data_IF_593372805806
#
_entry.id   IF_593372805806
#
_cell.length_a   1.000
_cell.length_b   1.000
_cell.length_c   1.000
_cell.angle_alpha   90.00
_cell.angle_beta   90.00
_cell.angle_gamma   90.00
#
_symmetry.space_group_name_H-M   'P 1'
#
loop_
_entity.id
_entity.type
_entity.pdbx_description
1 polymer ?
#
# COMPACT_ATOMS: atom_id res chain seq x y z
N UNK A 1 14.21 8.47 -19.87
CA UNK A 1 12.05 8.69 -20.35
C UNK A 1 11.31 8.85 -18.99
N UNK A 2 10.81 9.58 -18.67
CA UNK A 2 9.80 9.73 -17.42
C UNK A 2 8.23 8.83 -17.79
N UNK A 3 8.20 8.41 -16.61
CA UNK A 3 6.75 7.45 -16.30
C UNK A 3 5.60 7.67 -17.76
N UNK A 4 5.37 8.47 -17.72
CA UNK A 4 4.53 9.30 -19.00
C UNK A 4 4.48 8.79 -20.25
N UNK A 5 5.53 9.24 -20.43
CA UNK A 5 5.73 8.68 -22.53
C UNK A 5 6.28 7.45 -22.22
N UNK A 6 6.19 6.84 -21.77
CA UNK A 6 6.07 5.25 -21.63
C UNK A 6 4.29 4.74 -21.43
N UNK A 7 3.40 5.04 -20.84
CA UNK A 7 2.15 4.87 -20.80
C UNK A 7 1.55 5.53 -21.84
N UNK A 8 2.00 6.35 -22.54
CA UNK A 8 1.32 6.81 -24.19
C UNK A 8 1.43 5.61 -24.92
N UNK A 9 2.45 5.10 -25.34
CA UNK A 9 2.69 3.74 -26.24
C UNK A 9 3.36 2.23 -25.63
N UNK A 10 3.25 1.35 -26.41
CA UNK A 10 3.91 0.41 -26.71
C UNK A 10 3.45 -0.94 -25.00
N UNK A 11 4.79 -1.72 -24.74
CA UNK A 11 3.93 -2.05 -22.98
C UNK A 11 3.76 -1.94 -22.01
N UNK A 12 3.00 -0.28 -21.83
CA UNK A 12 2.87 0.19 -20.75
C UNK A 12 2.74 -0.13 -19.47
N UNK A 13 1.94 -1.40 -20.17
CA UNK A 13 1.92 -2.66 -18.28
C UNK A 13 3.37 -3.11 -17.78
N UNK A 14 4.01 -3.20 -18.98
CA UNK A 14 5.42 -3.96 -18.22
C UNK A 14 6.71 -2.78 -17.54
N UNK A 15 6.16 -1.35 -18.30
CA UNK A 15 6.99 -0.84 -17.44
C UNK A 15 6.13 -0.15 -16.66
N UNK A 16 4.75 -0.03 -16.24
CA UNK A 16 4.04 0.49 -14.72
C UNK A 16 4.90 -0.55 -14.17
N UNK A 17 4.52 -1.70 -14.22
CA UNK A 17 5.15 -3.05 -13.78
C UNK A 17 6.47 -2.26 -12.97
N UNK A 18 7.13 -2.82 -13.84
CA UNK A 18 8.62 -2.70 -13.28
C UNK A 18 9.44 -1.17 -12.26
N UNK A 19 8.14 -0.53 -13.17
CA UNK A 19 8.46 0.84 -12.15
C UNK A 19 7.99 0.92 -10.64
N UNK A 20 6.85 0.74 -10.62
CA UNK A 20 6.25 0.61 -9.20
C UNK A 20 7.06 -0.54 -8.20
N UNK A 21 7.04 -1.30 -8.77
CA UNK A 21 7.43 -3.04 -7.80
C UNK A 21 9.36 -2.34 -8.20
N UNK A 22 9.86 -1.94 -8.92
CA UNK A 22 11.07 -1.14 -8.82
C UNK A 22 11.21 0.02 -7.93
N UNK A 23 10.34 0.43 -7.75
CA UNK A 23 10.34 1.81 -6.66
C UNK A 23 10.09 1.30 -4.88
N UNK A 24 9.08 0.38 -4.82
CA UNK A 24 9.18 -0.19 -3.50
C UNK A 24 10.40 -0.93 -3.35
N UNK A 25 11.21 -1.88 -3.82
CA UNK A 25 12.50 -2.88 -3.77
C UNK A 25 13.58 -1.52 -3.04
N UNK A 26 13.53 -0.11 -4.07
CA UNK A 26 14.56 0.60 -3.70
C UNK A 26 14.19 1.11 -1.83
N UNK A 27 12.93 1.63 -2.25
CA UNK A 27 12.68 2.44 -0.63
C UNK A 27 12.66 1.18 0.42
N UNK A 28 12.32 -0.29 -0.03
CA UNK A 28 12.81 -1.40 0.92
C UNK A 28 14.29 -1.83 1.41
N UNK A 29 15.21 -1.28 0.68
CA UNK A 29 16.40 -1.80 0.08
C UNK A 29 17.57 -0.52 0.60
N UNK A 30 17.74 0.41 -0.66
CA UNK A 30 18.33 1.11 -0.69
C UNK A 30 17.91 2.77 -1.70
N UNK A 31 16.65 3.21 -0.94
CA UNK A 31 16.35 4.66 -0.75
C UNK A 31 16.87 5.30 -2.03
N UNK A 32 18.29 5.34 -1.87
CA UNK A 32 18.90 6.56 -2.50
C UNK A 32 20.10 6.01 -3.74
N UNK A 33 19.76 4.61 -4.17
CA UNK A 33 20.51 3.90 -5.27
C UNK A 33 19.92 4.72 -6.36
N UNK A 34 20.78 5.36 -7.33
CA UNK A 34 20.41 5.30 -8.61
C UNK A 34 19.57 4.56 -9.58
N UNK A 35 18.46 5.10 -10.35
CA UNK A 35 17.32 4.24 -10.62
C UNK A 35 16.96 4.81 -12.09
N UNK A 36 16.30 4.20 -12.86
CA UNK A 36 15.54 4.72 -14.07
C UNK A 36 14.51 5.67 -13.70
N UNK A 37 14.61 7.07 -14.85
CA UNK A 37 13.83 8.01 -14.22
C UNK A 37 12.18 7.96 -14.11
N UNK A 38 11.84 6.60 -14.77
CA UNK A 38 10.63 6.30 -14.37
C UNK A 38 10.02 5.35 -13.11
N UNK A 39 11.15 4.91 -12.59
CA UNK A 39 11.00 4.29 -11.38
C UNK A 39 11.62 5.32 -10.17
N UNK A 40 11.79 6.55 -10.66
CA UNK A 40 12.52 7.71 -9.86
C UNK A 40 11.07 8.65 -9.34
N UNK A 41 9.63 8.88 -10.30
CA UNK A 41 8.96 9.48 -10.25
C UNK A 41 8.16 8.92 -9.65
N UNK A 42 8.03 7.28 -9.42
CA UNK A 42 6.89 6.69 -8.61
C UNK A 42 7.71 6.72 -6.97
N UNK A 43 8.75 6.34 -6.88
CA UNK A 43 9.29 6.47 -5.81
C UNK A 43 9.26 7.79 -5.23
N UNK A 44 9.23 8.50 -5.94
CA UNK A 44 8.95 10.24 -5.29
C UNK A 44 7.59 10.45 -4.82
N UNK A 45 6.73 9.97 -5.87
CA UNK A 45 5.56 9.97 -5.66
C UNK A 45 5.07 9.39 -3.95
N UNK A 46 5.34 8.22 -3.96
CA UNK A 46 5.23 7.22 -2.77
C UNK A 46 5.33 8.04 -1.65
N UNK A 47 7.07 8.32 -2.06
CA UNK A 47 7.35 8.96 -0.74
C UNK A 47 7.02 10.43 -0.25
N UNK A 48 6.18 11.30 -1.15
CA UNK A 48 5.45 12.80 -0.85
C UNK A 48 3.78 12.74 -0.53
N UNK A 49 3.87 11.53 -0.54
CA UNK A 49 2.00 11.17 -0.30
C UNK A 49 1.79 10.13 -0.43
N UNK A 50 1.94 8.88 -0.65
CA UNK A 50 1.49 7.70 -0.44
C UNK A 50 1.59 7.10 -1.49
N UNK A 51 0.39 6.04 -1.80
CA UNK A 51 -0.52 5.72 -2.89
C UNK A 51 -1.61 6.58 -3.57
N UNK A 52 -2.25 7.82 -2.47
CA UNK A 52 -2.90 8.62 -3.01
C UNK A 52 -2.53 9.63 -4.11
N UNK A 53 -0.88 9.81 -3.73
CA UNK A 53 -0.46 10.80 -4.67
C UNK A 53 -0.11 9.91 -5.57
N UNK A 54 0.19 8.94 -5.81
CA UNK A 54 0.85 8.45 -7.38
C UNK A 54 -0.09 8.19 -7.85
N UNK A 55 -1.94 7.94 -7.57
CA UNK A 55 -3.00 8.09 -8.22
C UNK A 55 -3.41 9.17 -8.74
N UNK A 56 -2.98 10.60 -8.16
CA UNK A 56 -3.33 11.70 -8.13
C UNK A 56 -2.36 12.04 -9.42
N UNK A 57 -0.82 12.17 -9.35
CA UNK A 57 0.04 12.31 -10.09
C UNK A 57 -0.46 11.35 -11.60
N UNK A 58 -0.57 10.32 -11.36
CA UNK A 58 -1.19 9.07 -12.72
C UNK A 58 -2.30 10.09 -13.61
N UNK A 59 -3.21 10.45 -12.71
CA UNK A 59 -4.25 10.56 -13.50
C UNK A 59 -4.20 12.11 -13.61
N UNK A 60 -3.22 13.34 -13.04
CA UNK A 60 -2.74 14.38 -13.80
C UNK A 60 -1.75 14.33 -15.16
N UNK A 61 -0.97 13.39 -15.29
CA UNK A 61 -0.22 13.50 -16.12
C UNK A 61 -1.10 12.83 -17.70
N UNK A 62 -1.53 11.83 -17.54
CA UNK A 62 -2.40 10.89 -17.88
C UNK A 62 -3.59 12.07 -18.98
N UNK A 63 -4.17 13.11 -18.01
CA UNK A 63 -4.93 14.45 -18.33
C UNK A 63 -4.37 15.67 -19.53
N UNK A 64 -2.94 15.50 -18.84
CA UNK A 64 -2.24 16.66 -19.49
C UNK A 64 -1.67 15.94 -21.00
N UNK A 65 -1.07 14.93 -20.57
CA UNK A 65 -1.39 14.19 -22.72
C UNK A 65 -2.36 13.93 -23.15
N UNK A 66 -3.67 13.99 -23.11
CA UNK A 66 -4.95 13.75 -23.70
C UNK A 66 -4.79 12.08 -24.08
N UNK A 67 -4.85 11.24 -22.97
CA UNK A 67 -4.82 10.08 -23.32
C UNK A 67 -6.46 9.78 -23.65
N UNK A 68 -7.17 8.42 -24.00
CA UNK A 68 -8.02 8.51 -24.43
C UNK A 68 -8.41 8.01 -23.05
N UNK A 69 -9.76 7.88 -22.59
CA UNK A 69 -10.59 7.79 -21.48
C UNK A 69 -10.16 5.80 -21.30
N UNK A 70 -10.47 5.30 -22.43
CA UNK A 70 -10.32 4.02 -22.10
C UNK A 70 -9.31 3.65 -21.66
N UNK A 71 -8.32 4.32 -22.26
CA UNK A 71 -6.49 3.90 -22.10
C UNK A 71 -6.40 4.20 -20.50
N UNK A 72 -6.86 5.43 -20.17
CA UNK A 72 -6.73 6.07 -18.59
C UNK A 72 -7.33 5.11 -17.68
N UNK A 73 -8.42 4.38 -18.08
CA UNK A 73 -9.12 3.50 -17.04
C UNK A 73 -8.44 2.56 -16.72
N UNK A 74 -7.77 1.97 -17.83
CA UNK A 74 -7.46 0.15 -18.15
C UNK A 74 -5.63 0.56 -17.44
N UNK A 75 -4.94 2.16 -17.37
CA UNK A 75 -3.75 2.50 -16.40
C UNK A 75 -4.39 2.60 -15.07
N UNK A 76 -5.70 3.03 -14.50
CA UNK A 76 -6.18 3.24 -13.23
C UNK A 76 -6.36 1.80 -12.86
N UNK A 77 -7.07 0.68 -13.49
CA UNK A 77 -7.43 -0.45 -12.89
C UNK A 77 -6.17 -1.42 -12.62
N UNK A 78 -5.10 -1.24 -13.73
CA UNK A 78 -4.02 -1.87 -13.72
C UNK A 78 -3.14 -1.46 -12.25
N UNK A 79 -3.26 0.06 -12.47
CA UNK A 79 -2.58 0.40 -10.87
C UNK A 79 -3.31 -0.45 -9.67
N UNK A 80 -4.35 -0.02 -9.67
CA UNK A 80 -5.07 -1.07 -8.23
C UNK A 80 -4.64 -2.25 -8.22
N UNK A 81 -4.59 -3.14 -9.03
CA UNK A 81 -4.19 -4.25 -9.43
C UNK A 81 -2.57 -4.59 -8.55
N UNK A 82 -1.75 -3.26 -9.47
CA UNK A 82 -0.33 -3.71 -8.48
C UNK A 82 -0.04 -3.04 -7.31
N UNK A 83 -0.94 -2.36 -6.70
CA UNK A 83 -0.87 -1.99 -5.47
C UNK A 83 -1.86 -3.26 -4.40
N UNK A 84 -2.28 -4.15 -4.66
CA UNK A 84 -3.09 -5.46 -3.94
C UNK A 84 -1.57 -6.12 -4.55
N UNK A 85 -1.36 -6.62 -5.40
CA UNK A 85 -0.32 -7.25 -5.28
C UNK A 85 1.25 -6.65 -4.82
N UNK A 86 1.19 -5.78 -3.91
CA UNK A 86 2.24 -5.38 -3.15
C UNK A 86 1.70 -4.70 -2.21
N UNK A 87 0.61 -5.25 -1.68
CA UNK A 87 -0.39 -4.63 -0.54
C UNK A 87 1.02 -4.79 0.89
N UNK A 88 1.61 -5.54 1.28
CA UNK A 88 2.42 -6.29 2.28
C UNK A 88 3.56 -5.42 2.50
N UNK A 89 3.88 -5.00 1.07
CA UNK A 89 5.37 -3.73 0.76
C UNK A 89 4.94 -2.49 1.01
N UNK A 90 3.73 -2.06 0.48
CA UNK A 90 3.29 -0.88 0.99
C UNK A 90 2.84 -0.73 2.17
N UNK A 91 2.40 -1.53 2.92
CA UNK A 91 2.26 -1.51 4.30
C UNK A 91 2.88 -1.69 5.31
N UNK A 92 4.13 -2.23 4.82
CA UNK A 92 5.59 -2.12 5.70
C UNK A 92 5.91 -1.17 5.32
N UNK A 93 5.93 -0.16 4.44
CA UNK A 93 6.87 1.26 4.24
C UNK A 93 5.66 2.18 4.77
N UNK A 94 4.48 2.19 5.00
CA UNK A 94 3.65 2.68 5.60
C UNK A 94 3.75 2.66 7.52
N UNK A 95 4.13 1.92 7.51
CA UNK A 95 4.37 1.56 9.48
C UNK A 95 5.92 1.93 9.61
N UNK A 96 6.95 1.63 9.01
CA UNK A 96 8.34 2.54 8.63
C UNK A 96 8.42 3.63 9.11
N UNK A 97 7.26 4.34 8.94
CA UNK A 97 7.57 5.80 8.43
C UNK A 97 7.83 6.56 7.18
N UNK A 98 8.08 4.99 6.20
CA UNK A 98 8.87 5.65 4.74
C UNK A 98 7.96 6.39 3.68
N UNK A 99 6.97 5.75 3.39
CA UNK A 99 5.89 6.65 2.93
C UNK A 99 4.77 6.61 3.72
N UNK A 100 4.36 8.04 3.70
CA UNK A 100 3.26 8.67 4.32
C UNK A 100 1.37 7.85 3.79
N UNK A 101 1.08 7.79 4.41
CA UNK A 101 -0.45 7.35 4.38
C UNK A 101 -1.33 8.21 4.97
N UNK A 102 -3.07 8.50 4.34
CA UNK A 102 -3.96 8.45 5.55
C UNK A 102 -4.76 7.24 5.20
N UNK A 103 -5.73 7.41 6.04
CA UNK A 103 -7.09 6.59 6.17
C UNK A 103 -7.46 6.13 4.83
N UNK A 104 -7.75 6.88 3.72
CA UNK A 104 -8.17 6.36 2.25
C UNK A 104 -6.85 5.02 1.80
N UNK A 105 -5.85 6.10 2.19
CA UNK A 105 -4.42 5.02 1.41
C UNK A 105 -4.36 3.62 2.23
N UNK A 106 -4.85 3.65 3.47
CA UNK A 106 -4.90 2.59 4.06
C UNK A 106 -5.64 1.47 3.32
N UNK A 107 -7.07 1.99 3.05
CA UNK A 107 -8.10 1.34 2.92
C UNK A 107 -7.89 1.13 1.44
N UNK A 108 -7.37 1.83 0.21
CA UNK A 108 -7.05 1.76 -0.91
C UNK A 108 -5.95 0.20 -0.80
N UNK A 109 -4.61 0.25 0.25
CA UNK A 109 -4.11 -0.57 -0.01
C UNK A 109 -4.66 -1.99 0.48
N UNK A 110 -5.52 -1.97 1.64
CA UNK A 110 -5.66 -3.05 2.04
C UNK A 110 -7.24 -3.44 1.06
N UNK A 111 -7.69 -3.03 0.00
CA UNK A 111 -8.78 -3.46 -0.67
C UNK A 111 -10.34 -3.47 0.10
N UNK A 112 -10.19 -2.15 1.04
CA UNK A 112 -11.67 -2.54 1.86
C UNK A 112 -12.60 -0.62 1.78
N UNK A 113 -13.60 -0.84 1.71
CA UNK A 113 -14.60 -0.12 2.07
C UNK A 113 -14.12 1.04 2.99
N UNK A 114 -14.60 2.51 2.98
CA UNK A 114 -14.71 3.07 4.60
C UNK A 114 -15.94 2.29 5.26
N UNK A 115 -16.98 1.85 4.62
CA UNK A 115 -17.96 1.16 5.30
C UNK A 115 -17.67 -0.30 5.98
N UNK A 116 -16.91 -0.85 5.20
CA UNK A 116 -16.40 -1.81 5.72
C UNK A 116 -15.24 -1.36 7.16
N UNK A 117 -14.62 -0.70 6.54
CA UNK A 117 -13.72 -0.01 8.35
C UNK A 117 -14.68 0.42 9.13
N UNK A 118 -15.73 1.07 9.09
CA UNK A 118 -16.53 1.14 9.97
C UNK A 118 -17.16 0.22 11.18
N UNK A 119 -17.40 -0.63 9.98
CA UNK A 119 -18.64 -1.69 10.91
C UNK A 119 -17.17 -2.78 11.98
N UNK A 120 -16.13 -2.38 10.94
CA UNK A 120 -14.88 -3.13 11.97
C UNK A 120 -15.06 -2.09 13.02
N UNK A 121 -14.32 -0.96 12.97
CA UNK A 121 -14.51 -0.35 14.00
C UNK A 121 -15.37 -0.35 15.50
N UNK A 122 -16.97 -0.10 14.81
CA UNK A 122 -17.89 -0.64 15.50
C UNK A 122 -17.84 -1.87 16.37
N UNK A 123 -17.40 -3.12 15.52
CA UNK A 123 -17.08 -4.19 16.33
C UNK A 123 -15.88 -4.05 17.08
N UNK A 124 -14.70 -3.87 17.06
CA UNK A 124 -13.48 -3.15 18.10
C UNK A 124 -13.97 -3.08 19.22
N UNK A 125 -15.12 -1.79 18.94
CA UNK A 125 -15.65 -1.42 20.20
C UNK A 125 -16.27 -2.24 21.56
N UNK A 126 -16.70 -3.86 20.78
CA UNK A 126 -17.60 -4.72 21.10
C UNK A 126 -16.97 -5.76 22.31
N UNK A 127 -15.64 -5.79 21.99
CA UNK A 127 -14.87 -6.71 22.49
C UNK A 127 -13.82 -8.06 22.03
N UNK A 128 -12.76 -8.36 22.22
CA UNK A 128 -12.14 -9.85 21.84
C UNK A 128 -11.85 -10.10 20.36
N UNK A 129 -10.27 -9.21 20.06
CA UNK A 129 -9.68 -9.57 18.46
C UNK A 129 -10.51 -9.66 17.43
N UNK A 130 -11.63 -8.25 17.34
CA UNK A 130 -12.41 -8.20 15.97
C UNK A 130 -12.12 -8.08 14.76
N UNK A 131 -10.49 -7.44 14.65
CA UNK A 131 -9.38 -7.21 13.53
C UNK A 131 -9.28 -8.33 12.83
N UNK A 132 -8.69 -9.61 13.49
CA UNK A 132 -8.14 -10.72 13.20
C UNK A 132 -8.97 -11.72 12.51
N UNK A 133 -10.35 -11.67 13.58
CA UNK A 133 -11.56 -12.49 13.46
C UNK A 133 -12.18 -11.94 12.19
N UNK A 134 -12.01 -10.45 11.70
CA UNK A 134 -12.64 -9.74 10.57
C UNK A 134 -11.45 -10.77 9.44
N UNK A 135 -10.48 -10.19 9.20
CA UNK A 135 -9.28 -10.11 7.98
C UNK A 135 -9.40 -11.96 7.87
N UNK A 136 -9.64 -12.97 8.70
CA UNK A 136 -9.85 -14.32 8.62
C UNK A 136 -11.49 -14.57 7.63
N UNK A 137 -12.20 -13.81 7.97
CA UNK A 137 -13.67 -14.02 7.16
C UNK A 137 -13.82 -13.44 5.98
N UNK A 138 -12.58 -12.46 5.46
CA UNK A 138 -12.66 -11.75 4.31
C UNK A 138 -11.48 -12.43 3.36
N UNK A 139 -10.98 -14.09 3.93
CA UNK A 139 -10.07 -14.57 3.21
C UNK A 139 -8.02 -14.00 3.42
N UNK A 140 -8.00 -13.39 4.58
CA UNK A 140 -6.59 -13.10 4.59
C UNK A 140 -6.35 -14.67 5.58
N UNK A 141 -4.99 -14.76 4.83
CA UNK A 141 -4.41 -15.95 5.72
C UNK A 141 -3.44 -15.36 7.33
N UNK A 142 -3.64 -16.54 8.09
CA UNK A 142 -2.81 -15.99 9.37
C UNK A 142 -1.59 -15.63 9.29
N UNK A 143 -0.97 -16.23 8.59
CA UNK A 143 0.44 -15.48 8.02
C UNK A 143 0.44 -13.90 7.62
N UNK A 144 -0.60 -13.37 6.76
CA UNK A 144 -0.62 -11.98 6.49
C UNK A 144 -1.26 -11.30 7.76
N UNK A 145 -1.98 -11.83 9.07
CA UNK A 145 -2.60 -11.34 10.00
C UNK A 145 -1.57 -11.04 10.74
N UNK A 146 -0.78 -11.93 11.04
CA UNK A 146 0.84 -12.18 12.02
C UNK A 146 1.69 -11.13 11.66
N UNK A 147 2.01 -11.07 10.36
CA UNK A 147 2.68 -9.74 9.64
C UNK A 147 2.03 -8.65 9.66
N UNK A 148 0.75 -8.31 9.44
CA UNK A 148 0.33 -7.17 10.14
C UNK A 148 0.83 -6.08 11.38
N UNK A 149 0.45 -7.67 12.49
CA UNK A 149 0.67 -7.11 13.58
C UNK A 149 1.90 -7.23 14.18
N UNK A 150 3.05 -7.55 13.43
CA UNK A 150 5.03 -7.34 13.39
C UNK A 150 5.00 -5.99 12.80
N UNK A 151 4.03 -5.84 11.85
CA UNK A 151 4.51 -4.43 11.41
C UNK A 151 3.93 -3.49 12.18
N UNK A 152 2.77 -3.22 13.24
CA UNK A 152 2.41 -2.57 13.73
C UNK A 152 3.23 -2.32 15.35
N UNK A 153 3.68 -3.41 15.89
CA UNK A 153 3.70 -3.83 17.10
C UNK A 153 5.78 -2.84 16.61
N UNK A 154 6.74 -3.18 15.45
CA UNK A 154 7.92 -3.13 14.96
C UNK A 154 7.47 -1.26 14.77
N UNK A 155 6.30 -0.55 14.65
CA UNK A 155 6.33 1.05 14.36
C UNK A 155 5.82 1.19 15.61
N UNK A 156 5.24 0.46 16.91
CA UNK A 156 5.45 1.07 18.09
C UNK A 156 6.42 1.00 18.86
N UNK A 157 7.11 -0.06 19.11
CA UNK A 157 8.42 0.02 19.38
C UNK A 157 9.01 1.24 18.97
N UNK A 158 9.06 1.52 17.78
CA UNK A 158 9.65 2.80 17.37
C UNK A 158 9.27 3.87 17.44
N UNK A 159 8.13 4.11 17.98
CA UNK A 159 7.84 5.53 18.21
C UNK A 159 7.81 5.67 19.70
N UNK A 160 8.30 4.53 20.72
CA UNK A 160 8.46 4.72 21.68
C UNK A 160 6.94 4.37 22.95
N UNK A 161 5.93 3.68 22.09
CA UNK A 161 4.51 3.67 22.51
C UNK A 161 4.77 2.73 22.81
N UNK A 162 5.12 2.07 24.15
CA UNK A 162 5.03 0.18 24.62
C UNK A 162 3.53 0.20 25.31
N UNK A 163 2.75 -1.10 25.00
CA UNK A 163 1.54 -1.11 25.77
C UNK A 163 2.08 -2.74 25.79
N UNK A 164 1.17 -3.33 26.60
CA UNK A 164 1.79 -4.78 27.42
C UNK A 164 1.75 -5.93 25.96
N UNK A 165 2.60 -6.46 25.89
CA UNK A 165 2.90 -7.88 25.27
C UNK A 165 1.44 -8.46 24.89
N UNK A 166 1.22 -8.64 23.52
CA UNK A 166 0.01 -9.51 23.39
C UNK A 166 0.20 -11.03 24.55
N UNK A 167 -1.65 -10.79 24.97
CA UNK A 167 -1.39 -12.27 26.05
C UNK A 167 -1.16 -13.52 25.23
N UNK A 168 -0.07 -13.84 25.11
CA UNK A 168 0.05 -15.36 24.56
C UNK A 168 -0.25 -15.68 26.42
N UNK A 169 -1.17 -16.35 26.53
CA UNK A 169 -1.90 -16.99 27.05
C UNK A 169 -2.65 -18.34 26.34
N UNK A 170 -1.73 -19.00 25.41
CA UNK A 170 -2.31 -20.44 25.33
C UNK A 170 -2.14 -21.28 26.55
N UNK A 171 -2.89 -20.94 27.63
CA UNK A 171 -3.03 -22.24 28.80
C UNK A 171 -3.82 -23.45 28.54
N UNK A 172 -3.01 -23.95 27.96
CA UNK A 172 -3.74 -25.65 27.95
C UNK A 172 -3.60 -26.10 28.54
N UNK A 173 -4.59 -26.39 29.81
CA UNK A 173 -5.14 -27.42 30.56
C UNK A 173 -6.83 -28.04 30.19
#
# INVERSE_FOLDING_TARGET
MALIEYLERGDWRGVLRRSFEGAITLLQTDRFRPTSSAVDDVKSWLTNGGVSRVQLQLDREMKGRRLEENHQREIRDFLEQLIQENQLSIVQLMANGIIPWNQADFLVTMGISESEFDAMLQQISTDTNPFETWMLANGYSQEIIDQIYEVIDSWLIKNGLRFPTHPTDHNLN
#
